data_IF_821430439447
#
_entry.id   IF_821430439447
#
_cell.length_a   1.000
_cell.length_b   1.000
_cell.length_c   1.000
_cell.angle_alpha   90.00
_cell.angle_beta   90.00
_cell.angle_gamma   90.00
#
_symmetry.space_group_name_H-M   'P 1'
#
loop_
_entity.id
_entity.type
_entity.pdbx_description
1 polymer ?
#
# COMPACT_ATOMS: atom_id res chain seq x y z
N UNK A 1 18.61 -2.16 16.25
CA UNK A 1 17.51 -2.43 15.26
C UNK A 1 17.12 -1.64 14.78
N UNK A 2 16.33 -0.49 15.07
CA UNK A 2 15.87 0.55 14.69
C UNK A 2 16.97 1.67 14.15
N UNK A 3 18.19 1.61 14.88
CA UNK A 3 18.76 2.97 14.23
C UNK A 3 18.97 3.64 12.66
N UNK A 4 19.27 2.42 11.71
CA UNK A 4 18.97 3.15 10.63
C UNK A 4 18.04 3.83 10.17
N UNK A 5 16.81 3.68 10.85
CA UNK A 5 15.66 4.51 10.47
C UNK A 5 15.34 6.02 11.01
N UNK A 6 16.34 5.79 12.30
CA UNK A 6 16.39 7.13 13.29
C UNK A 6 17.49 7.98 12.78
N UNK A 7 18.25 7.48 12.04
CA UNK A 7 19.36 7.89 11.30
C UNK A 7 19.17 8.42 9.61
N UNK A 8 17.67 7.91 9.51
CA UNK A 8 17.70 8.58 7.82
C UNK A 8 17.08 10.08 8.03
N UNK A 9 17.18 10.41 6.47
CA UNK A 9 16.59 12.01 5.97
C UNK A 9 15.30 12.07 6.93
N UNK A 10 14.51 13.13 7.20
CA UNK A 10 13.50 13.15 8.04
C UNK A 10 12.33 12.61 7.02
N UNK A 11 12.80 13.48 5.80
CA UNK A 11 11.46 12.51 4.61
C UNK A 11 11.17 10.95 4.79
N UNK A 12 12.49 10.50 4.86
CA UNK A 12 12.55 8.95 5.04
C UNK A 12 11.42 8.69 6.16
N UNK A 13 11.74 8.89 7.58
CA UNK A 13 11.31 8.80 8.75
C UNK A 13 9.75 9.05 8.58
N UNK A 14 9.25 10.39 8.45
CA UNK A 14 7.85 10.65 7.94
C UNK A 14 7.00 9.92 7.07
N UNK A 15 7.96 9.42 5.85
CA UNK A 15 7.27 8.30 4.83
C UNK A 15 7.13 6.91 5.56
N UNK A 16 8.17 6.18 5.94
CA UNK A 16 7.72 4.92 7.10
C UNK A 16 6.52 5.28 7.93
N UNK A 17 6.89 5.92 8.51
CA UNK A 17 5.12 6.52 9.87
C UNK A 17 3.97 6.81 8.91
N UNK A 18 3.97 6.99 8.12
CA UNK A 18 3.13 7.63 6.99
C UNK A 18 2.75 6.45 6.52
N UNK A 19 2.94 5.63 5.79
CA UNK A 19 3.05 4.57 4.98
C UNK A 19 2.66 3.17 6.01
N UNK A 20 3.13 3.00 7.64
CA UNK A 20 2.62 2.03 8.27
C UNK A 20 1.22 2.41 9.08
N UNK A 21 0.89 3.68 9.08
CA UNK A 21 -0.68 4.22 9.69
C UNK A 21 -1.44 3.88 8.55
N UNK A 22 -0.99 4.02 7.28
CA UNK A 22 -1.69 3.89 6.00
C UNK A 22 -1.87 2.28 5.85
N UNK A 23 -0.80 1.55 5.94
CA UNK A 23 -0.93 -0.17 5.83
C UNK A 23 -1.45 -0.59 6.87
N UNK A 24 -1.36 0.05 8.10
CA UNK A 24 -2.22 -0.62 9.25
C UNK A 24 -3.62 -0.43 9.92
N UNK A 25 -4.06 1.10 9.35
CA UNK A 25 -5.60 1.51 9.29
C UNK A 25 -6.49 0.97 7.89
N UNK A 26 -5.41 0.60 7.08
CA UNK A 26 -6.72 -0.01 5.50
C UNK A 26 -7.35 -0.87 5.38
N UNK A 27 -6.97 -1.95 6.77
CA UNK A 27 -7.92 -3.30 6.56
C UNK A 27 -9.12 -2.65 7.51
N UNK A 28 -9.21 -1.81 8.36
CA UNK A 28 -10.42 -1.37 9.04
C UNK A 28 -11.16 -0.50 7.98
N UNK A 29 -10.97 0.18 7.38
CA UNK A 29 -11.37 1.44 6.31
C UNK A 29 -11.97 0.39 5.28
N UNK A 30 -11.60 -0.69 4.72
CA UNK A 30 -11.69 -1.39 3.19
C UNK A 30 -12.56 -2.68 3.53
N UNK A 31 -12.30 -3.82 4.67
CA UNK A 31 -13.51 -4.84 5.28
C UNK A 31 -14.13 -4.60 5.77
N UNK A 32 -14.78 -3.34 6.56
CA UNK A 32 -16.18 -3.05 7.27
C UNK A 32 -17.15 -2.59 6.34
N UNK A 33 -18.12 -3.36 6.47
CA UNK A 33 -19.65 -3.53 5.99
C UNK A 33 -20.38 -2.40 5.86
N UNK A 34 -20.01 -1.68 6.99
CA UNK A 34 -20.92 -0.16 7.10
C UNK A 34 -20.34 1.12 6.97
N UNK A 35 -20.55 2.25 6.08
CA UNK A 35 -20.04 3.16 6.05
C UNK A 35 -20.65 4.18 7.18
N UNK A 36 -20.26 4.01 8.20
CA UNK A 36 -20.43 4.21 9.76
C UNK A 36 -19.58 5.88 10.49
N UNK A 37 -19.51 6.05 11.42
CA UNK A 37 -18.80 6.84 11.91
C UNK A 37 -17.42 6.79 11.75
N UNK A 38 -17.08 5.32 12.51
CA UNK A 38 -15.71 4.77 11.89
C UNK A 38 -14.73 4.73 10.55
N UNK A 39 -15.74 4.14 9.51
CA UNK A 39 -15.50 3.99 8.78
C UNK A 39 -15.13 5.77 8.08
N UNK A 40 -15.74 6.65 7.91
CA UNK A 40 -15.21 8.07 7.77
C UNK A 40 -13.97 9.06 8.90
N UNK A 41 -13.54 8.31 9.60
CA UNK A 41 -12.57 8.50 10.98
C UNK A 41 -11.58 7.96 10.41
N UNK A 42 -11.51 6.51 10.32
CA UNK A 42 -10.39 5.57 9.59
C UNK A 42 -9.98 6.32 8.31
N UNK A 43 -11.34 6.39 7.66
CA UNK A 43 -10.75 6.87 6.56
C UNK A 43 -10.00 8.32 5.93
N UNK A 44 -10.77 8.92 6.74
CA UNK A 44 -9.79 10.31 6.63
C UNK A 44 -8.34 10.50 7.31
N UNK A 45 -8.05 9.46 8.21
CA UNK A 45 -6.78 9.26 8.98
C UNK A 45 -5.99 8.53 7.59
N UNK A 46 -6.48 7.58 7.45
CA UNK A 46 -5.59 7.01 6.26
C UNK A 46 -5.66 7.76 4.97
N UNK A 47 -6.54 8.57 4.35
CA UNK A 47 -6.34 9.37 3.34
C UNK A 47 -4.85 10.71 3.84
N UNK A 48 -5.01 11.09 4.88
CA UNK A 48 -3.89 11.48 4.98
C UNK A 48 -2.34 11.33 5.26
N UNK A 49 -2.30 10.20 6.01
CA UNK A 49 -1.35 9.30 6.24
C UNK A 49 -0.98 8.48 4.69
N UNK A 50 -1.90 8.64 3.19
CA UNK A 50 -1.28 8.19 2.04
C UNK A 50 -1.30 9.51 1.29
N UNK A 51 -2.12 10.99 1.93
CA UNK A 51 -0.80 11.76 1.25
C UNK A 51 0.83 11.97 1.19
N UNK A 52 0.49 12.21 2.72
CA UNK A 52 2.00 12.41 3.29
C UNK A 52 3.18 11.19 2.60
N UNK A 53 2.50 10.30 2.69
CA UNK A 53 3.63 8.95 2.10
C UNK A 53 4.20 9.17 0.93
N UNK A 54 2.92 9.47 -0.02
CA UNK A 54 2.89 10.37 -1.27
C UNK A 54 4.05 11.59 -1.59
N UNK A 55 3.58 12.65 -0.52
CA UNK A 55 4.46 13.47 -0.64
C UNK A 55 5.85 13.64 -0.40
N UNK A 56 6.16 12.57 0.69
CA UNK A 56 7.81 12.41 1.25
C UNK A 56 8.24 11.43 0.30
N UNK A 57 7.45 10.40 -0.58
CA UNK A 57 8.84 9.74 -1.64
C UNK A 57 9.00 10.63 -2.71
N UNK A 58 8.52 11.29 -3.22
CA UNK A 58 9.22 12.06 -4.13
C UNK A 58 10.55 13.10 -3.42
N UNK A 59 11.31 12.94 -2.28
CA UNK A 59 12.31 13.44 -2.27
C UNK A 59 12.95 12.13 -1.38
N UNK A 60 12.94 10.81 -2.08
CA UNK A 60 13.41 9.23 -1.65
C UNK A 60 13.72 8.79 -3.03
N UNK A 61 15.37 9.14 -3.40
CA UNK A 61 16.19 8.57 -4.64
C UNK A 61 16.55 7.52 -4.30
N UNK A 62 16.58 6.66 -3.63
CA UNK A 62 17.49 5.71 -3.79
C UNK A 62 17.93 4.09 -4.70
N UNK A 63 16.77 4.08 -5.60
CA UNK A 63 16.93 2.75 -6.77
C UNK A 63 17.46 3.63 -7.92
N UNK A 64 17.21 4.76 -7.87
CA UNK A 64 17.89 5.44 -9.33
C UNK A 64 18.15 4.86 -10.38
N UNK A 65 17.18 4.17 -10.98
CA UNK A 65 17.19 2.87 -12.19
C UNK A 65 17.10 4.14 -13.58
N UNK A 66 17.01 5.41 -13.59
CA UNK A 66 16.59 6.09 -14.50
C UNK A 66 17.02 7.38 -13.85
N UNK A 67 18.44 8.35 -14.20
CA UNK A 67 18.71 9.44 -13.75
C UNK A 67 18.84 9.55 -12.39
N UNK A 68 18.45 10.34 -11.95
CA UNK A 68 18.24 11.06 -10.09
C UNK A 68 16.69 9.57 -9.53
N UNK A 69 15.84 9.74 -10.46
CA UNK A 69 14.50 8.61 -10.25
C UNK A 69 14.22 7.22 -10.27
N UNK A 70 13.72 7.10 -9.24
CA UNK A 70 13.50 5.39 -8.59
C UNK A 70 12.22 5.11 -9.63
N UNK A 71 11.75 3.72 -9.08
CA UNK A 71 10.60 3.38 -9.56
C UNK A 71 9.48 3.72 -8.61
N UNK A 72 9.88 3.97 -7.45
CA UNK A 72 8.75 4.85 -6.39
C UNK A 72 8.19 5.93 -6.69
N UNK A 73 8.95 6.85 -7.58
CA UNK A 73 8.65 8.16 -8.24
C UNK A 73 7.51 7.69 -9.09
N UNK A 74 7.46 6.61 -9.98
CA UNK A 74 6.16 6.70 -10.84
C UNK A 74 5.22 5.75 -10.05
N UNK A 75 5.47 5.19 -9.25
CA UNK A 75 4.32 4.31 -8.24
C UNK A 75 3.44 6.10 -7.47
N UNK A 76 4.32 6.72 -7.04
CA UNK A 76 3.73 8.03 -6.07
C UNK A 76 2.96 8.61 -6.97
N UNK A 77 3.13 8.84 -8.45
CA UNK A 77 2.67 9.79 -9.35
C UNK A 77 1.15 8.69 -9.74
N UNK A 78 0.84 7.59 -10.05
CA UNK A 78 0.19 6.79 -9.91
C UNK A 78 -1.03 6.52 -8.61
N UNK A 79 -0.29 6.75 -7.37
CA UNK A 79 -1.05 6.81 -6.14
C UNK A 79 -1.32 8.36 -5.94
N UNK A 80 -0.59 8.97 -6.66
CA UNK A 80 -1.54 10.77 -6.23
C UNK A 80 -2.90 10.66 -7.23
N UNK A 81 -2.69 9.58 -8.39
CA UNK A 81 -4.00 10.14 -9.55
C UNK A 81 -5.06 9.26 -8.53
N UNK A 82 -4.28 7.91 -7.62
CA UNK A 82 -5.79 7.18 -7.72
C UNK A 82 -6.13 7.84 -6.53
N UNK A 83 -5.52 8.49 -5.36
CA UNK A 83 -6.14 9.08 -4.28
C UNK A 83 -6.98 9.89 -4.62
N UNK A 84 -6.80 11.16 -5.88
CA UNK A 84 -7.53 12.10 -6.26
C UNK A 84 -9.07 11.39 -6.84
N UNK A 85 -9.21 10.43 -7.73
CA UNK A 85 -10.09 9.36 -8.11
C UNK A 85 -11.03 9.14 -7.09
N UNK A 86 -10.24 8.56 -5.94
CA UNK A 86 -11.01 7.96 -4.91
C UNK A 86 -11.79 9.26 -3.99
N UNK A 87 -11.14 10.25 -4.40
CA UNK A 87 -11.82 11.58 -3.24
C UNK A 87 -13.08 12.26 -4.27
N UNK A 88 -12.57 12.27 -5.55
CA UNK A 88 -13.51 12.22 -6.24
C UNK A 88 -15.04 11.78 -6.80
N UNK A 89 -14.71 10.42 -6.28
CA UNK A 89 -15.50 9.55 -6.58
C UNK A 89 -16.25 9.39 -5.52
N UNK A 90 -15.60 9.60 -4.28
CA UNK A 90 -16.58 9.74 -2.94
C UNK A 90 -17.42 10.43 -3.11
N UNK A 91 -17.28 12.46 -3.43
CA UNK A 91 -17.53 13.52 -3.63
C UNK A 91 -18.99 13.32 -4.50
N UNK A 92 -19.02 12.59 -5.42
CA UNK A 92 -20.05 12.22 -6.21
C UNK A 92 -20.44 11.20 -5.99
N UNK A 93 -21.07 10.79 -4.73
CA UNK A 93 -21.40 9.42 -4.56
C UNK A 93 -21.43 8.15 -5.33
N UNK A 94 -20.19 7.84 -6.44
CA UNK A 94 -20.11 6.74 -6.87
C UNK A 94 -18.69 6.48 -5.92
N UNK A 95 -19.89 5.07 -5.25
CA UNK A 95 -18.99 4.16 -4.55
C UNK A 95 -18.27 3.66 -5.06
N UNK A 96 -18.83 3.05 -6.35
CA UNK A 96 -17.95 2.00 -7.15
C UNK A 96 -16.54 2.25 -7.30
N UNK A 97 -16.63 3.46 -7.60
CA UNK A 97 -15.46 3.98 -8.36
C UNK A 97 -14.38 4.16 -6.62
N UNK A 98 -14.97 4.57 -6.20
CA UNK A 98 -14.43 4.72 -4.80
C UNK A 98 -13.51 3.73 -4.63
N UNK A 99 -14.34 2.87 -4.27
CA UNK A 99 -14.12 1.28 -3.70
C UNK A 99 -13.05 0.40 -4.49
N UNK A 100 -13.65 0.81 -5.42
CA UNK A 100 -11.91 -0.08 -6.94
C UNK A 100 -10.41 1.20 -6.78
N UNK A 101 -10.77 2.75 -6.30
CA UNK A 101 -9.16 3.10 -6.07
C UNK A 101 -9.12 3.13 -4.79
N UNK A 102 -9.61 2.93 -4.12
CA UNK A 102 -9.07 2.48 -2.26
C UNK A 102 -8.11 1.32 -2.40
N UNK A 103 -9.23 0.18 -3.06
CA UNK A 103 -8.73 -0.99 -3.08
C UNK A 103 -7.26 -0.88 -3.61
N UNK A 104 -7.29 -0.37 -4.82
CA UNK A 104 -6.30 -0.33 -5.75
C UNK A 104 -4.81 0.36 -5.64
N UNK A 105 -4.63 1.63 -4.21
CA UNK A 105 -4.02 2.15 -3.69
C UNK A 105 -3.48 1.26 -2.52
N UNK A 106 -4.30 0.68 -2.05
CA UNK A 106 -3.75 -0.55 -0.58
C UNK A 106 -3.45 -1.59 -0.94
N UNK A 107 -3.85 -2.24 -2.26
CA UNK A 107 -3.36 -3.03 -2.13
C UNK A 107 -2.11 -3.72 -3.31
N UNK A 108 -2.05 -2.70 -3.99
CA UNK A 108 -1.26 -2.17 -5.58
C UNK A 108 -0.13 -0.84 -5.05
N UNK A 109 -0.41 0.05 -4.57
CA UNK A 109 0.42 0.99 -4.17
C UNK A 109 1.00 0.90 -3.29
N UNK A 110 0.61 0.47 -2.19
CA UNK A 110 1.44 0.37 -0.59
C UNK A 110 2.03 -1.13 -0.77
N UNK A 111 1.24 -1.95 -1.09
CA UNK A 111 1.68 -3.36 -1.43
C UNK A 111 3.05 -3.80 -2.34
N UNK A 112 3.14 -2.65 -3.26
CA UNK A 112 4.44 -2.81 -3.75
C UNK A 112 5.60 -1.91 -3.55
N UNK A 113 5.07 -0.93 -2.65
CA UNK A 113 5.76 -0.20 -2.11
C UNK A 113 6.37 -0.80 -0.83
N UNK A 114 5.89 -1.55 -0.40
CA UNK A 114 6.24 -2.70 0.58
C UNK A 114 7.60 -3.27 0.12
N UNK A 115 7.21 -3.86 -1.33
CA UNK A 115 8.51 -5.30 -1.61
C UNK A 115 9.60 -4.26 -1.80
N UNK A 116 9.41 -2.92 -2.45
CA UNK A 116 10.50 -2.20 -2.89
C UNK A 116 11.49 -1.84 -1.71
N UNK A 117 9.98 -1.35 -0.51
CA UNK A 117 10.94 -0.90 0.70
C UNK A 117 11.46 -2.34 1.67
N UNK A 118 11.77 -3.69 1.60
CA UNK A 118 11.55 -4.81 2.35
C UNK A 118 12.58 -5.16 1.61
N UNK A 119 13.32 -4.87 0.42
CA UNK A 119 14.33 -5.43 -0.31
C UNK A 119 15.42 -5.75 0.14
N UNK A 120 16.49 -6.54 0.50
CA UNK A 120 17.16 -6.68 1.31
C UNK A 120 18.06 -5.68 0.79
N UNK A 121 19.56 -4.91 1.65
CA UNK A 121 19.89 -3.74 1.25
C UNK A 121 19.28 -2.66 2.01
N UNK A 122 18.13 -2.92 2.02
CA UNK A 122 17.12 -1.09 2.23
C UNK A 122 16.74 -0.80 3.86
N UNK A 123 16.96 0.13 4.28
CA UNK A 123 16.85 0.40 5.52
C UNK A 123 16.19 0.43 5.94
N UNK A 124 14.15 0.11 5.88
CA UNK A 124 13.61 -0.92 6.43
C UNK A 124 13.57 -2.58 7.00
N UNK A 125 14.19 -2.87 5.46
CA UNK A 125 14.83 -4.56 5.79
C UNK A 125 15.72 -4.26 6.82
N UNK A 126 16.78 -3.94 6.72
CA UNK A 126 17.89 -3.17 7.74
C UNK A 126 17.24 -3.33 9.01
N UNK A 127 16.19 -2.22 9.77
CA UNK A 127 15.64 -2.19 10.71
C UNK A 127 14.84 -3.28 11.35
N UNK A 128 13.70 -4.19 10.35
CA UNK A 128 12.82 -5.29 10.79
C UNK A 128 13.73 -6.53 10.80
N UNK A 129 14.41 -6.72 9.76
CA UNK A 129 15.01 -8.26 9.55
C UNK A 129 15.91 -8.34 10.24
N UNK A 130 16.88 -7.38 10.42
CA UNK A 130 18.61 -7.44 10.76
C UNK A 130 19.49 -8.46 10.15
N UNK A 131 19.93 -9.22 10.72
CA UNK A 131 20.64 -10.52 9.82
C UNK A 131 20.12 -11.35 8.41
N UNK A 132 18.59 -11.32 8.94
CA UNK A 132 17.97 -12.25 8.11
C UNK A 132 17.10 -11.55 7.10
N UNK A 133 17.59 -10.47 6.28
CA UNK A 133 16.93 -9.81 5.92
C UNK A 133 16.20 -10.70 4.39
N UNK A 134 16.64 -11.28 3.93
CA UNK A 134 16.63 -12.14 2.55
C UNK A 134 15.70 -13.81 3.30
N UNK A 135 15.24 -14.11 4.48
CA UNK A 135 14.53 -14.85 5.01
C UNK A 135 13.31 -13.79 4.85
N UNK A 136 13.41 -12.38 5.72
CA UNK A 136 12.24 -11.92 5.77
C UNK A 136 11.40 -11.48 4.49
N UNK A 137 12.27 -10.51 3.32
CA UNK A 137 12.03 -10.95 2.32
C UNK A 137 11.29 -11.85 1.70
N UNK A 138 11.68 -12.96 1.80
CA UNK A 138 11.31 -14.00 1.02
C UNK A 138 10.33 -14.69 1.33
N UNK A 139 9.63 -14.55 3.07
CA UNK A 139 8.56 -14.80 3.59
C UNK A 139 7.52 -13.81 3.27
N UNK A 140 8.01 -12.23 2.92
CA UNK A 140 6.59 -11.22 2.61
C UNK A 140 6.44 -11.79 0.75
N UNK A 141 7.56 -12.26 0.11
CA UNK A 141 6.89 -12.74 -1.24
C UNK A 141 5.82 -13.94 -0.91
N UNK A 142 6.23 -14.79 -0.51
CA UNK A 142 5.53 -15.53 0.29
C UNK A 142 4.08 -15.86 0.72
N UNK A 143 3.74 -14.61 1.16
CA UNK A 143 2.83 -14.09 1.78
C UNK A 143 1.85 -13.09 0.89
N UNK A 144 1.96 -12.61 -0.19
CA UNK A 144 2.32 -12.15 -1.72
C UNK A 144 1.91 -12.95 -2.45
N UNK A 145 2.34 -13.54 -2.76
CA UNK A 145 1.99 -15.17 -3.34
C UNK A 145 0.83 -15.96 -3.29
N UNK A 146 1.22 -16.11 -1.53
CA UNK A 146 -0.21 -17.59 -1.13
C UNK A 146 -1.51 -15.97 -1.16
N UNK A 147 -1.61 -14.69 -1.18
CA UNK A 147 -2.84 -14.06 -1.46
C UNK A 147 -3.47 -14.07 -2.67
N UNK A 148 -2.15 -13.86 -3.69
CA UNK A 148 -1.86 -13.82 -4.95
C UNK A 148 -3.01 -15.17 -5.78
N UNK A 149 -2.60 -15.69 -5.00
CA UNK A 149 -3.02 -17.46 -5.82
C UNK A 149 -4.19 -17.67 -4.86
N UNK A 150 -4.43 -17.36 -3.53
CA UNK A 150 -6.05 -17.44 -3.05
C UNK A 150 -7.02 -16.63 -3.93
N UNK A 151 -6.94 -15.31 -4.31
CA UNK A 151 -7.41 -14.14 -5.12
C UNK A 151 -7.69 -14.58 -6.19
N UNK A 152 -6.79 -15.41 -7.10
CA UNK A 152 -7.49 -16.26 -8.60
C UNK A 152 -7.75 -17.42 -8.49
N UNK A 153 -7.74 -18.14 -7.03
CA UNK A 153 -9.20 -19.35 -7.10
C UNK A 153 -10.03 -18.66 -6.72
N UNK A 154 -10.53 -17.65 -5.78
CA UNK A 154 -11.92 -17.46 -5.32
C UNK A 154 -12.32 -17.18 -6.32
N UNK A 155 -11.66 -16.28 -7.69
CA UNK A 155 -12.35 -14.94 -9.10
C UNK A 155 -12.28 -16.46 -10.09
N UNK A 156 -11.67 -17.85 -9.85
CA UNK A 156 -12.15 -19.09 -10.54
C UNK A 156 -13.09 -20.03 -9.90
N UNK A 157 -13.50 -19.97 -9.00
CA UNK A 157 -14.31 -20.62 -8.31
C UNK A 157 -16.09 -19.84 -8.53
N UNK A 158 -15.98 -18.41 -8.67
CA UNK A 158 -16.95 -17.91 -9.23
C UNK A 158 -17.51 -17.69 -10.37
N UNK A 159 -16.29 -18.38 -11.30
CA UNK A 159 -16.74 -18.91 -12.54
C UNK A 159 -17.31 -20.39 -12.78
N UNK A 160 -17.23 -20.78 -11.83
CA UNK A 160 -17.74 -22.04 -11.98
C UNK A 160 -18.58 -22.64 -11.01
N UNK A 161 -19.38 -21.91 -10.87
CA UNK A 161 -20.78 -21.92 -10.03
C UNK A 161 -22.38 -22.27 -11.36
N UNK A 162 -22.36 -23.32 -12.11
CA UNK A 162 -23.69 -23.57 -12.83
C UNK A 162 -24.38 -23.72 -12.28
N UNK A 163 -26.03 -23.14 -12.14
CA UNK A 163 -27.26 -23.11 -11.73
C UNK A 163 -27.49 -22.36 -10.42
N UNK A 164 -27.83 -20.76 -11.48
CA UNK A 164 -28.84 -20.07 -10.27
C UNK A 164 -29.56 -19.06 -11.64
N UNK A 165 -30.38 -20.15 -12.04
CA UNK A 165 -31.76 -19.66 -12.75
C UNK A 165 -32.81 -20.65 -12.92
N UNK A 166 -33.24 -21.01 -12.29
CA UNK A 166 -35.15 -21.95 -12.97
C UNK A 166 -35.95 -20.66 -12.15
#
# INVERSE_FOLDING_TARGET
MFEPLLAAPPAIQFHAVAALTALTLGPLALFRRRRDRLHKVVGYIWVVAMAVTIATSFAIFEIRLAGPFSPIHLLSLLATYGLFTALRAAIRRDITTHQKAMRSLYFWALGIAGLFTLTPGRIMAQSLFADHQMVGFLGVLGVAAVFLVWRRLRHAQGLFVPGAKV
#
